data_IF_691759786872
#
_entry.id   IF_691759786872
#
_cell.length_a   1.000
_cell.length_b   1.000
_cell.length_c   1.000
_cell.angle_alpha   90.00
_cell.angle_beta   90.00
_cell.angle_gamma   90.00
#
_symmetry.space_group_name_H-M   'P 1'
#
loop_
_entity.id
_entity.type
_entity.pdbx_description
1 polymer ?
#
# COMPACT_ATOMS: atom_id res chain seq x y z
N UNK A 1 -35.38 -10.95 8.54
CA UNK A 1 -33.45 -11.08 7.74
C UNK A 1 -32.87 -11.35 9.02
N UNK A 2 -32.29 -12.44 9.37
CA UNK A 2 -31.12 -12.20 10.47
C UNK A 2 -30.08 -12.15 9.99
N UNK A 3 -29.61 -11.33 10.47
CA UNK A 3 -27.90 -10.94 10.23
C UNK A 3 -27.13 -11.74 11.39
N UNK A 4 -25.93 -12.21 11.34
CA UNK A 4 -25.34 -12.27 12.61
C UNK A 4 -23.48 -12.14 12.37
N UNK A 5 -22.70 -11.76 13.67
CA UNK A 5 -21.57 -12.09 13.19
C UNK A 5 -20.59 -12.66 13.30
N UNK A 6 -19.91 -13.42 12.56
CA UNK A 6 -18.89 -14.54 12.15
C UNK A 6 -17.50 -13.94 11.86
N UNK A 7 -16.73 -14.14 12.99
CA UNK A 7 -15.26 -13.72 13.20
C UNK A 7 -14.71 -14.66 12.15
N UNK A 8 -15.17 -15.89 11.51
CA UNK A 8 -14.33 -16.87 10.95
C UNK A 8 -15.21 -17.80 9.75
N UNK A 9 -15.71 -17.06 9.07
CA UNK A 9 -16.71 -17.74 8.15
C UNK A 9 -15.73 -18.56 7.51
N UNK A 10 -16.64 -19.72 6.65
CA UNK A 10 -15.99 -20.83 5.81
C UNK A 10 -15.61 -20.35 4.64
N UNK A 11 -14.46 -21.16 4.06
CA UNK A 11 -14.25 -20.80 2.88
C UNK A 11 -14.99 -20.49 1.80
N UNK A 12 -16.21 -20.63 1.36
CA UNK A 12 -16.90 -21.06 0.44
C UNK A 12 -17.48 -19.85 0.85
N UNK A 13 -17.84 -19.04 2.10
CA UNK A 13 -18.88 -17.95 2.33
C UNK A 13 -17.59 -16.72 1.95
N UNK A 14 -16.41 -17.29 2.29
CA UNK A 14 -15.35 -15.59 1.94
C UNK A 14 -15.26 -15.77 0.53
N UNK A 15 -15.09 -16.83 -0.46
CA UNK A 15 -15.43 -16.93 -2.05
C UNK A 15 -16.26 -16.31 -2.30
N UNK A 16 -17.69 -16.34 -1.53
CA UNK A 16 -18.84 -16.15 -2.38
C UNK A 16 -18.73 -14.65 -2.49
N UNK A 17 -18.25 -13.55 -1.50
CA UNK A 17 -18.30 -12.31 -0.75
C UNK A 17 -17.36 -12.07 -1.84
N UNK A 18 -16.35 -12.57 -2.39
CA UNK A 18 -15.44 -11.74 -3.38
C UNK A 18 -15.98 -11.89 -4.78
N UNK A 19 -16.65 -12.77 -5.18
CA UNK A 19 -16.66 -13.22 -6.21
C UNK A 19 -17.97 -12.58 -6.57
N UNK A 20 -19.10 -12.22 -5.48
CA UNK A 20 -20.31 -11.65 -5.66
C UNK A 20 -19.55 -9.54 -5.62
N UNK A 21 -18.77 -9.47 -5.06
CA UNK A 21 -18.18 -8.49 -5.33
C UNK A 21 -17.35 -8.22 -6.56
N UNK A 22 -16.71 -8.74 -6.48
CA UNK A 22 -16.04 -8.43 -8.41
C UNK A 22 -16.95 -8.88 -9.33
N UNK A 23 -18.18 -9.47 -9.41
CA UNK A 23 -19.05 -9.20 -10.10
C UNK A 23 -20.30 -8.36 -10.48
N UNK A 24 -20.31 -7.64 -9.02
CA UNK A 24 -20.89 -6.19 -9.68
C UNK A 24 -19.92 -5.40 -10.12
N UNK A 25 -18.49 -5.44 -9.47
CA UNK A 25 -17.68 -4.30 -10.87
C UNK A 25 -17.93 -4.35 -11.43
N UNK A 26 -17.76 -5.83 -12.04
CA UNK A 26 -17.37 -6.30 -13.95
C UNK A 26 -18.61 -5.86 -14.15
N UNK A 27 -20.24 -5.93 -13.88
CA UNK A 27 -21.16 -5.60 -14.39
C UNK A 27 -21.71 -3.98 -14.60
N UNK A 28 -21.00 -3.60 -13.67
CA UNK A 28 -21.15 -1.78 -13.26
C UNK A 28 -19.88 -1.00 -14.03
N UNK A 29 -18.65 -1.65 -14.04
CA UNK A 29 -17.86 -1.26 -15.13
C UNK A 29 -16.80 -1.98 -15.94
N UNK A 30 -17.50 -2.32 -16.46
CA UNK A 30 -16.73 -3.65 -17.73
C UNK A 30 -15.73 -3.71 -17.87
N UNK A 31 -14.89 -2.30 -18.11
CA UNK A 31 -13.39 -2.36 -18.44
C UNK A 31 -12.43 -2.25 -17.13
N UNK A 32 -13.11 -2.44 -15.84
CA UNK A 32 -12.41 -2.34 -14.18
C UNK A 32 -11.19 -3.25 -14.19
N UNK A 33 -10.41 -3.36 -13.88
CA UNK A 33 -8.89 -4.06 -13.67
C UNK A 33 -9.51 -5.31 -12.68
N UNK A 34 -9.58 -6.52 -13.32
CA UNK A 34 -10.13 -7.57 -12.35
C UNK A 34 -8.93 -8.21 -11.31
N UNK A 35 -9.44 -8.73 -10.46
CA UNK A 35 -9.12 -9.20 -9.09
C UNK A 35 -7.72 -9.32 -9.09
N UNK A 36 -7.63 -10.72 -10.14
CA UNK A 36 -6.16 -11.25 -10.32
C UNK A 36 -5.30 -10.43 -10.97
N UNK A 37 -5.15 -9.07 -11.48
CA UNK A 37 -4.07 -8.13 -11.68
C UNK A 37 -3.92 -7.73 -10.75
N UNK A 38 -4.36 -7.52 -9.44
CA UNK A 38 -3.31 -7.22 -8.23
C UNK A 38 -1.81 -8.04 -8.12
N UNK A 39 -1.04 -7.67 -7.99
CA UNK A 39 0.41 -7.69 -7.88
C UNK A 39 0.87 -6.98 -6.43
N UNK A 40 1.53 -7.64 -5.64
CA UNK A 40 2.19 -7.81 -4.34
C UNK A 40 3.43 -7.62 -4.22
N UNK A 41 4.17 -7.22 -3.77
CA UNK A 41 5.40 -7.22 -4.12
C UNK A 41 6.20 -6.39 -2.72
N UNK A 42 7.63 -6.92 -2.35
CA UNK A 42 8.03 -6.21 -1.74
C UNK A 42 9.54 -5.73 -1.85
N UNK A 43 9.92 -4.44 -1.38
CA UNK A 43 11.41 -3.57 -1.83
C UNK A 43 12.22 -3.87 -0.73
N UNK A 44 13.48 -4.82 -0.73
CA UNK A 44 14.19 -5.47 0.47
C UNK A 44 15.62 -4.86 0.30
N UNK A 45 15.78 -4.16 0.94
CA UNK A 45 17.44 -3.57 1.27
C UNK A 45 18.12 -4.45 2.39
N UNK A 46 19.26 -4.68 1.73
CA UNK A 46 19.84 -5.69 2.60
C UNK A 46 21.43 -5.28 2.57
N UNK A 47 22.90 -5.59 3.87
CA UNK A 47 23.75 -5.33 3.67
C UNK A 47 24.60 -6.04 3.13
N UNK A 48 25.92 -5.64 2.80
CA UNK A 48 27.10 -6.62 2.36
C UNK A 48 26.91 -8.15 2.21
N UNK A 49 26.22 -8.33 4.10
CA UNK A 49 26.42 -9.90 4.18
C UNK A 49 25.02 -10.40 4.49
N UNK A 50 24.25 -9.55 3.77
CA UNK A 50 22.67 -10.40 3.37
C UNK A 50 21.61 -10.04 4.69
N UNK A 51 22.26 -9.28 5.34
CA UNK A 51 21.56 -9.06 6.10
C UNK A 51 20.06 -7.72 6.19
N UNK A 52 19.45 -8.05 6.65
CA UNK A 52 17.88 -6.95 6.50
C UNK A 52 18.34 -5.62 7.03
N UNK A 53 18.21 -4.63 6.09
CA UNK A 53 18.26 -2.83 6.58
C UNK A 53 16.78 -2.77 6.70
N UNK A 54 15.92 -3.36 5.53
CA UNK A 54 14.72 -2.93 5.83
C UNK A 54 13.97 -3.68 4.38
N UNK A 55 12.50 -3.00 4.43
CA UNK A 55 11.63 -3.60 3.54
C UNK A 55 10.64 -2.91 3.65
N UNK A 56 9.80 -2.64 2.36
CA UNK A 56 8.17 -2.02 1.90
C UNK A 56 7.71 -3.19 1.39
N UNK A 57 6.17 -3.81 1.56
CA UNK A 57 5.21 -4.48 1.29
C UNK A 57 4.28 -3.72 0.80
N UNK A 58 3.66 -3.70 -0.64
CA UNK A 58 3.19 -3.25 -1.39
C UNK A 58 2.15 -3.85 -2.25
N UNK A 59 1.02 -2.91 -2.94
CA UNK A 59 0.43 -3.88 -3.94
C UNK A 59 0.29 -2.83 -4.70
N UNK A 60 0.00 -3.18 -6.20
CA UNK A 60 -0.17 -2.21 -7.46
C UNK A 60 -1.44 -3.29 -7.86
N UNK A 61 -2.30 -2.34 -7.49
CA UNK A 61 -4.00 -2.11 -8.15
C UNK A 61 -4.78 -0.91 -8.38
N UNK A 62 -5.62 -1.19 -9.07
CA UNK A 62 -6.56 -0.13 -10.11
C UNK A 62 -5.48 0.90 -10.18
N UNK A 63 -4.67 0.65 -10.71
CA UNK A 63 -3.72 2.18 -11.24
C UNK A 63 -3.06 2.98 -9.80
N UNK A 64 -3.42 2.09 -8.90
CA UNK A 64 -2.70 2.83 -7.38
C UNK A 64 -1.51 2.00 -6.78
N UNK A 65 -0.59 2.12 -6.31
CA UNK A 65 0.54 1.59 -5.25
C UNK A 65 0.22 2.26 -3.94
N UNK A 66 -0.65 0.98 -3.10
CA UNK A 66 -0.66 0.98 -2.11
C UNK A 66 0.78 0.07 -0.97
N UNK A 67 0.83 1.17 -0.61
CA UNK A 67 2.07 1.10 0.40
C UNK A 67 1.69 0.62 1.94
N UNK A 68 1.86 -0.84 2.15
CA UNK A 68 1.30 -1.36 3.19
C UNK A 68 1.72 -1.44 4.58
N UNK A 69 3.31 -1.25 4.65
CA UNK A 69 4.25 -1.16 5.91
C UNK A 69 5.58 -1.19 5.16
N UNK A 70 6.12 -0.19 5.74
CA UNK A 70 7.53 0.28 5.39
C UNK A 70 8.21 0.11 7.04
N UNK A 71 9.29 -0.76 7.14
CA UNK A 71 10.46 -0.58 7.94
C UNK A 71 11.71 -0.56 7.57
N UNK A 72 12.41 0.05 8.37
CA UNK A 72 13.83 0.08 8.72
C UNK A 72 14.40 -0.48 9.66
N UNK A 73 16.16 -1.15 9.85
CA UNK A 73 16.17 -1.33 10.95
C UNK A 73 17.19 0.14 11.45
N UNK A 74 17.61 0.17 12.96
CA UNK A 74 18.07 1.32 13.69
C UNK A 74 19.30 1.64 12.74
N UNK A 75 20.25 0.82 12.79
CA UNK A 75 21.58 1.10 11.67
C UNK A 75 21.21 1.60 10.38
N UNK A 76 20.20 1.37 9.72
CA UNK A 76 19.66 1.92 7.86
C UNK A 76 19.21 3.20 8.27
N UNK A 77 18.70 4.01 9.53
CA UNK A 77 17.96 5.16 9.78
C UNK A 77 19.32 6.11 9.01
N UNK A 78 18.66 7.41 8.71
CA UNK A 78 19.66 8.77 7.82
C UNK A 78 20.92 7.96 7.02
N UNK A 79 20.50 7.16 6.46
CA UNK A 79 21.62 6.46 5.27
C UNK A 79 20.98 6.62 3.68
N UNK A 80 20.23 6.94 4.19
CA UNK A 80 18.89 6.91 2.25
C UNK A 80 18.87 5.54 2.05
N UNK A 81 18.44 4.44 2.91
CA UNK A 81 17.98 2.95 2.56
C UNK A 81 16.27 3.43 2.16
N UNK A 82 15.86 4.24 3.13
CA UNK A 82 14.32 4.10 2.94
C UNK A 82 13.82 4.84 1.71
N UNK A 83 14.31 5.78 1.23
CA UNK A 83 14.60 6.24 -0.24
C UNK A 83 14.43 5.85 -1.35
N UNK A 84 15.73 5.03 -1.00
CA UNK A 84 15.81 4.10 -2.25
C UNK A 84 14.53 3.18 -2.35
N UNK A 85 14.43 2.68 -0.86
CA UNK A 85 13.10 1.62 -1.23
C UNK A 85 11.58 2.41 -1.91
N UNK A 86 11.99 3.32 -1.20
CA UNK A 86 10.15 4.32 -2.10
C UNK A 86 10.84 4.26 -3.81
N UNK A 87 11.74 4.69 -3.97
CA UNK A 87 12.07 5.14 -5.18
C UNK A 87 11.83 3.85 -5.94
N UNK A 88 12.29 2.94 -5.62
CA UNK A 88 12.26 1.65 -6.02
C UNK A 88 10.75 1.15 -6.57
N UNK A 89 10.01 1.12 -5.48
CA UNK A 89 8.84 0.53 -5.00
C UNK A 89 7.83 1.22 -6.27
N UNK A 90 8.34 2.71 -6.18
CA UNK A 90 7.14 3.65 -7.11
C UNK A 90 7.76 3.13 -8.41
N UNK A 91 8.93 3.17 -8.81
CA UNK A 91 9.38 2.58 -10.22
C UNK A 91 9.08 1.42 -10.86
N UNK A 92 8.60 0.45 -10.12
CA UNK A 92 8.06 -0.85 -10.23
C UNK A 92 6.43 -0.43 -10.74
N UNK A 93 5.96 0.45 -9.73
CA UNK A 93 4.06 0.45 -9.60
C UNK A 93 4.31 1.14 -11.20
N UNK A 94 5.01 2.29 -11.37
CA UNK A 94 4.58 2.73 -12.99
C UNK A 94 4.88 1.84 -13.46
N UNK A 95 5.74 0.70 -13.74
CA UNK A 95 6.02 -0.40 -15.28
C UNK A 95 4.93 -0.92 -14.92
N UNK A 96 4.11 -1.18 -13.64
CA UNK A 96 2.90 -1.72 -13.81
C UNK A 96 1.63 -1.28 -13.92
N UNK A 97 1.58 0.27 -14.34
CA UNK A 97 0.42 0.93 -14.56
C UNK A 97 -0.42 1.66 -13.54
N UNK A 98 0.79 1.84 -12.55
CA UNK A 98 0.20 2.63 -11.28
C UNK A 98 0.26 4.43 -11.47
N UNK A 99 -0.36 4.85 -11.67
CA UNK A 99 -0.15 6.35 -11.86
C UNK A 99 -0.41 7.13 -10.26
N UNK A 100 -0.56 6.60 -9.67
CA UNK A 100 -0.74 7.04 -7.70
C UNK A 100 -0.17 6.31 -6.84
N UNK A 101 0.41 6.82 -6.00
CA UNK A 101 0.55 5.90 -4.25
C UNK A 101 -0.08 6.61 -3.33
N UNK A 102 -0.57 5.59 -2.60
CA UNK A 102 -1.17 6.17 -1.02
C UNK A 102 -0.81 5.16 -0.21
N UNK A 103 -0.66 5.86 1.22
CA UNK A 103 0.15 5.25 2.13
C UNK A 103 -0.90 5.57 3.54
N UNK A 104 -0.99 5.02 4.74
CA UNK A 104 -1.49 4.88 5.67
C UNK A 104 -0.66 5.08 6.56
N UNK A 105 0.13 5.89 8.02
CA UNK A 105 0.86 5.95 9.05
C UNK A 105 0.28 6.52 9.72
N UNK A 106 0.58 6.23 11.49
CA UNK A 106 -0.08 6.48 12.77
C UNK A 106 0.65 8.25 13.47
N UNK A 107 0.52 8.30 14.25
CA UNK A 107 0.78 9.84 14.58
C UNK A 107 2.26 9.69 15.60
N UNK A 108 2.99 8.73 15.93
CA UNK A 108 4.10 7.57 15.77
C UNK A 108 5.04 7.34 14.93
N UNK A 109 4.72 7.20 13.29
CA UNK A 109 5.42 6.72 12.64
C UNK A 109 6.12 7.97 11.50
N UNK A 110 6.21 7.37 10.44
CA UNK A 110 7.22 8.18 9.32
C UNK A 110 6.14 9.41 8.47
N UNK A 111 4.96 10.31 9.04
CA UNK A 111 4.97 11.12 8.06
C UNK A 111 5.71 11.98 7.55
N UNK A 112 6.68 12.60 8.81
CA UNK A 112 8.08 13.05 8.40
C UNK A 112 8.50 13.17 6.66
N UNK A 113 9.42 11.58 7.33
CA UNK A 113 9.57 10.82 5.40
C UNK A 113 9.06 10.70 4.55
N UNK A 114 7.59 10.30 4.63
CA UNK A 114 6.53 10.17 3.25
C UNK A 114 6.14 11.54 2.97
N UNK A 115 5.99 12.79 3.50
CA UNK A 115 6.01 14.01 3.16
C UNK A 115 7.10 14.82 2.49
N UNK A 116 8.56 14.24 2.75
CA UNK A 116 9.93 14.20 2.38
C UNK A 116 9.78 13.93 1.29
N UNK A 117 9.60 12.52 0.71
CA UNK A 117 9.26 11.93 -0.36
C UNK A 117 8.48 11.99 -1.47
N UNK A 118 7.37 13.04 -1.20
CA UNK A 118 6.88 14.23 -1.92
C UNK A 118 4.93 13.92 -1.75
N UNK A 119 4.94 13.08 -0.64
CA UNK A 119 3.77 12.39 -0.14
C UNK A 119 2.99 13.70 0.30
N UNK A 120 1.78 13.81 -0.16
CA UNK A 120 0.63 14.84 0.51
C UNK A 120 -0.02 13.96 1.22
N UNK A 121 -1.12 15.21 2.35
CA UNK A 121 -1.72 14.77 3.32
C UNK A 121 -3.53 14.83 2.44
N UNK A 122 -3.73 13.54 2.55
CA UNK A 122 -5.20 13.65 2.05
C UNK A 122 -6.26 13.79 3.60
N UNK A 123 -6.04 13.12 4.47
CA UNK A 123 -6.79 13.52 5.36
C UNK A 123 -6.30 12.52 6.54
N UNK A 124 -6.80 12.87 7.87
CA UNK A 124 -6.55 12.06 9.32
C UNK A 124 -7.60 12.31 9.92
N UNK A 125 -7.44 10.82 10.65
CA UNK A 125 -8.28 10.37 11.26
C UNK A 125 -8.21 10.47 12.68
N UNK A 126 -8.89 11.13 13.97
CA UNK A 126 -8.48 11.32 15.09
C UNK A 126 -8.56 10.44 15.62
N UNK A 127 -8.32 9.83 17.00
CA UNK A 127 -8.32 8.72 18.12
C UNK A 127 -8.22 7.23 17.43
N UNK A 128 -7.57 7.52 15.93
CA UNK A 128 -6.88 5.63 15.43
C UNK A 128 -5.04 5.80 15.57
N UNK A 129 -4.80 5.12 16.27
CA UNK A 129 -5.51 4.09 17.59
C UNK A 129 -5.77 5.20 18.38
N UNK A 130 -6.59 4.93 19.72
CA UNK A 130 -6.76 5.90 20.73
C UNK A 130 -5.55 6.94 21.50
N UNK A 131 -5.88 7.51 21.44
CA UNK A 131 -5.17 9.10 21.73
C UNK A 131 -3.81 9.70 21.08
N UNK A 132 -4.28 8.89 19.78
CA UNK A 132 -3.04 9.18 18.53
C UNK A 132 -4.10 9.45 17.06
N UNK A 133 -3.54 9.57 15.97
CA UNK A 133 -4.20 9.73 14.61
C UNK A 133 -3.79 8.80 13.65
N UNK A 134 -4.22 8.79 12.65
CA UNK A 134 -4.05 7.87 11.30
C UNK A 134 -4.10 9.23 10.54
N UNK A 135 -2.92 9.34 9.56
CA UNK A 135 -2.71 10.14 8.48
C UNK A 135 -2.94 9.60 7.17
N UNK A 136 -2.79 9.69 6.22
CA UNK A 136 -3.58 9.10 4.68
C UNK A 136 -3.10 10.24 4.08
N UNK A 137 -1.40 9.55 2.82
CA UNK A 137 -1.13 10.51 2.11
C UNK A 137 -0.66 9.67 0.62
N UNK A 138 -0.98 11.11 -0.41
CA UNK A 138 -1.12 10.06 -1.50
C UNK A 138 0.35 10.91 -2.30
N UNK A 139 0.58 10.14 -3.70
CA UNK A 139 1.17 11.13 -4.34
C UNK A 139 1.54 10.46 -5.68
N UNK A 140 1.81 11.37 -6.36
CA UNK A 140 1.11 11.18 -7.85
C UNK A 140 1.85 10.99 -8.55
N UNK A 141 2.39 9.53 -9.21
CA UNK A 141 3.41 9.16 -10.24
C UNK A 141 3.76 9.74 -11.45
N UNK A 142 5.07 8.98 -11.61
CA UNK A 142 5.48 9.74 -12.87
C UNK A 142 4.61 8.97 -13.96
N UNK A 143 3.93 8.92 -14.63
CA UNK A 143 3.45 8.29 -15.78
C UNK A 143 4.54 7.38 -16.77
N UNK A 144 4.81 6.70 -17.00
CA UNK A 144 6.18 5.53 -17.87
C UNK A 144 5.94 6.76 -19.45
N UNK A 145 7.05 7.19 -19.96
CA UNK A 145 7.12 7.65 -20.88
C UNK A 145 6.90 6.48 -22.26
N UNK A 146 5.89 6.47 -23.20
CA UNK A 146 5.52 6.00 -24.36
C UNK A 146 6.32 5.80 -25.32
#
# INVERSE_FOLDING_TARGET
MPVKIDRDPSEAIRSALSKGIAGFNRHTIPDLEPNEAEIRFHAIATDENGNLLGGLRGTCYWNTLHIELLWLADRARGTGVGRQMIENAEAFAVQNGCEKALVETTSWQARPFYEKNGYKLLATLEGRPKGHASHYLSKTLASPKS
#
